data_IF_883898294305
#
_entry.id   IF_883898294305
#
_cell.length_a   1.000
_cell.length_b   1.000
_cell.length_c   1.000
_cell.angle_alpha   90.00
_cell.angle_beta   90.00
_cell.angle_gamma   90.00
#
_symmetry.space_group_name_H-M   'P 1'
#
loop_
_entity.id
_entity.type
_entity.pdbx_description
1 polymer ?
#
# COMPACT_ATOMS: atom_id res chain seq x y z
N UNK A 1 18.72 -16.66 -20.03
CA UNK A 1 18.97 -15.01 -20.10
C UNK A 1 17.38 -14.84 -20.25
N UNK A 2 16.30 -14.59 -19.98
CA UNK A 2 15.17 -14.04 -20.51
C UNK A 2 15.54 -12.33 -20.47
N UNK A 3 15.09 -12.29 -21.85
CA UNK A 3 15.20 -10.61 -21.82
C UNK A 3 13.33 -10.12 -22.06
N UNK A 4 13.01 -8.87 -21.56
CA UNK A 4 11.44 -8.90 -21.20
C UNK A 4 11.67 -7.12 -22.02
N UNK A 5 10.72 -6.96 -22.98
CA UNK A 5 10.45 -5.96 -23.22
C UNK A 5 9.23 -5.28 -23.16
N UNK A 6 9.07 -3.86 -22.23
CA UNK A 6 8.15 -3.30 -22.44
C UNK A 6 7.70 -1.97 -22.82
N UNK A 7 6.31 -1.40 -23.41
CA UNK A 7 5.94 -0.13 -24.60
C UNK A 7 5.39 0.10 -23.00
N UNK A 8 5.34 1.62 -23.21
CA UNK A 8 4.70 2.83 -22.43
C UNK A 8 3.87 3.86 -23.47
N UNK A 9 2.99 4.61 -22.88
CA UNK A 9 2.49 5.25 -23.83
C UNK A 9 2.09 6.77 -22.65
N UNK A 10 2.33 7.88 -22.80
CA UNK A 10 2.08 8.98 -22.30
C UNK A 10 1.65 10.35 -23.25
N UNK A 11 0.60 10.78 -22.89
CA UNK A 11 0.27 12.17 -23.38
C UNK A 11 1.28 13.64 -22.88
N UNK A 12 1.67 13.23 -22.61
CA UNK A 12 2.72 14.43 -21.81
C UNK A 12 4.09 14.28 -22.31
N UNK A 13 4.70 15.25 -22.67
CA UNK A 13 5.94 15.44 -23.42
C UNK A 13 6.77 15.03 -22.98
N UNK A 14 7.81 14.27 -22.41
CA UNK A 14 8.70 13.66 -21.59
C UNK A 14 10.06 12.94 -22.63
N UNK A 15 11.11 13.73 -21.76
CA UNK A 15 12.24 13.08 -21.79
C UNK A 15 12.49 11.88 -21.56
N UNK A 16 13.15 10.65 -22.10
CA UNK A 16 13.58 9.99 -21.53
C UNK A 16 13.69 9.23 -20.70
N UNK A 17 14.91 10.27 -20.05
CA UNK A 17 15.15 9.97 -18.45
C UNK A 17 13.97 10.63 -17.71
N UNK A 18 12.92 11.24 -17.58
CA UNK A 18 11.88 11.63 -16.99
C UNK A 18 10.59 10.30 -17.04
N UNK A 19 11.12 9.83 -18.35
CA UNK A 19 10.12 8.73 -18.71
C UNK A 19 10.16 7.53 -17.66
N UNK A 20 11.58 7.27 -17.79
CA UNK A 20 12.16 6.20 -16.96
C UNK A 20 12.10 6.63 -15.40
N UNK A 21 12.16 7.73 -14.86
CA UNK A 21 11.99 8.09 -13.47
C UNK A 21 10.53 7.92 -13.33
N UNK A 22 9.48 8.33 -13.90
CA UNK A 22 8.12 8.13 -13.66
C UNK A 22 8.02 6.92 -13.88
N UNK A 23 8.08 5.90 -14.44
CA UNK A 23 7.85 5.05 -14.75
C UNK A 23 8.66 3.54 -13.38
N UNK A 24 10.10 4.19 -13.05
CA UNK A 24 10.25 3.49 -11.64
C UNK A 24 9.21 4.09 -10.35
N UNK A 25 9.24 5.34 -10.33
CA UNK A 25 8.54 5.48 -9.55
C UNK A 25 6.95 4.88 -9.29
N UNK A 26 6.43 4.60 -10.56
CA UNK A 26 4.54 3.97 -10.63
C UNK A 26 5.11 2.45 -10.08
N UNK A 27 6.40 1.79 -10.29
CA UNK A 27 6.70 0.65 -9.50
C UNK A 27 6.19 0.93 -8.23
N UNK A 28 6.32 1.55 -7.54
CA UNK A 28 6.68 2.11 -5.89
C UNK A 28 4.65 2.10 -5.80
N UNK A 29 4.18 2.25 -6.61
CA UNK A 29 2.31 1.97 -6.08
C UNK A 29 2.33 0.57 -6.31
N UNK A 30 2.25 0.00 -7.29
CA UNK A 30 2.55 -1.30 -7.71
C UNK A 30 2.93 -1.97 -6.45
N UNK A 31 4.09 -1.58 -5.91
CA UNK A 31 4.96 -2.67 -4.75
C UNK A 31 3.73 -1.94 -3.52
N UNK A 32 3.06 -1.56 -3.07
CA UNK A 32 2.25 -1.12 -2.41
C UNK A 32 1.04 -1.84 -2.22
N UNK A 33 0.34 -1.62 -3.54
CA UNK A 33 -0.79 -2.59 -3.84
C UNK A 33 -0.52 -4.31 -3.33
N UNK A 34 0.53 -4.74 -4.18
CA UNK A 34 1.14 -5.90 -3.36
C UNK A 34 0.55 -6.27 -1.77
N UNK A 35 1.17 -5.61 -1.22
CA UNK A 35 1.02 -5.46 0.15
C UNK A 35 -0.43 -5.06 0.75
N UNK A 36 -1.33 -4.55 0.33
CA UNK A 36 -2.55 -4.51 0.19
C UNK A 36 -3.56 -5.62 0.03
N UNK A 37 -3.40 -6.43 -1.50
CA UNK A 37 -3.46 -7.33 -1.98
C UNK A 37 -3.56 -8.91 -1.12
N UNK A 38 -1.92 -8.91 -0.49
CA UNK A 38 -2.04 -10.11 0.06
C UNK A 38 -1.67 -9.71 1.57
N UNK A 39 -1.02 -8.79 2.43
CA UNK A 39 -0.90 -8.65 4.27
C UNK A 39 -2.51 -8.31 4.21
N UNK A 40 -3.33 -7.06 3.55
CA UNK A 40 -4.52 -6.85 3.66
C UNK A 40 -5.75 -8.08 3.39
N UNK A 41 -5.60 -8.63 2.74
CA UNK A 41 -6.64 -9.44 1.54
C UNK A 41 -7.78 -9.04 1.02
N UNK A 42 -6.99 -7.98 0.30
CA UNK A 42 -7.93 -7.11 -0.56
C UNK A 42 -8.83 -7.59 -1.75
N UNK A 43 -8.01 -8.66 -2.60
CA UNK A 43 -8.48 -9.95 -3.23
C UNK A 43 -9.36 -11.01 -2.71
N UNK A 44 -9.25 -10.65 -1.41
CA UNK A 44 -10.13 -12.21 -0.72
C UNK A 44 -11.72 -11.20 -0.16
N UNK A 45 -11.65 -10.18 -0.20
CA UNK A 45 -12.83 -9.20 0.18
C UNK A 45 -14.11 -9.62 -0.80
N UNK A 46 -15.15 -10.13 -0.33
CA UNK A 46 -16.36 -10.21 -0.61
C UNK A 46 -17.71 -8.88 -0.66
N UNK A 47 -16.96 -7.97 -0.36
CA UNK A 47 -18.05 -6.68 -0.41
C UNK A 47 -17.44 -6.43 -1.74
N UNK A 48 -19.13 -6.44 -2.58
CA UNK A 48 -19.53 -5.91 -3.75
C UNK A 48 -20.30 -4.89 -3.79
N UNK A 49 -21.54 -4.92 -2.98
CA UNK A 49 -22.31 -3.97 -2.73
C UNK A 49 -22.18 -2.62 -2.29
N UNK A 50 -22.83 -1.92 -3.03
CA UNK A 50 -22.94 -0.08 -2.84
C UNK A 50 -21.40 0.22 -2.75
N UNK A 51 -21.43 1.20 -1.86
CA UNK A 51 -19.90 1.68 -1.73
C UNK A 51 -18.91 0.71 -0.68
N UNK A 52 -19.47 -0.10 -0.60
CA UNK A 52 -18.60 -1.07 -0.19
C UNK A 52 -17.30 -1.74 0.08
N UNK A 53 -16.87 -1.71 -1.20
CA UNK A 53 -15.42 -2.20 -1.98
C UNK A 53 -14.57 -0.43 -1.97
N UNK A 54 -15.11 0.38 -2.28
CA UNK A 54 -14.26 1.96 -2.32
C UNK A 54 -14.08 1.90 -0.71
N UNK A 55 -15.02 2.04 -0.06
CA UNK A 55 -14.84 2.27 1.55
C UNK A 55 -13.94 1.50 2.13
N UNK A 56 -13.43 0.30 2.02
CA UNK A 56 -12.86 -0.51 2.54
C UNK A 56 -11.19 -0.45 1.49
N UNK A 57 -11.28 0.26 0.24
CA UNK A 57 -9.78 0.26 -0.24
C UNK A 57 -8.95 1.64 0.39
N UNK A 58 -10.02 2.36 0.88
CA UNK A 58 -9.95 3.92 1.69
C UNK A 58 -9.15 3.06 3.24
N UNK A 59 -9.96 2.28 4.06
CA UNK A 59 -9.58 1.87 5.30
C UNK A 59 -8.45 0.81 5.34
N UNK A 60 -8.18 0.47 4.13
CA UNK A 60 -6.94 -0.19 4.22
C UNK A 60 -5.84 0.52 4.03
N UNK A 61 -6.03 1.34 2.86
CA UNK A 61 -4.93 2.71 2.59
C UNK A 61 -4.59 2.88 3.69
N UNK A 62 -5.40 3.56 4.63
CA UNK A 62 -5.44 4.45 5.96
C UNK A 62 -4.69 3.46 6.91
N UNK A 63 -5.08 2.49 7.18
CA UNK A 63 -4.29 1.45 8.19
C UNK A 63 -2.45 0.61 7.66
N UNK A 64 -3.15 0.94 6.60
CA UNK A 64 -1.30 0.65 6.10
C UNK A 64 -0.67 1.51 6.16
N UNK A 65 -0.79 3.07 6.23
CA UNK A 65 -0.13 3.96 6.35
C UNK A 65 0.10 4.29 7.46
N UNK A 66 -1.04 4.06 8.20
CA UNK A 66 -0.50 4.46 10.29
C UNK A 66 0.46 2.97 10.73
N UNK A 67 0.17 2.03 10.12
CA UNK A 67 1.32 0.96 10.39
C UNK A 67 2.70 1.39 9.64
N UNK A 68 2.48 1.22 8.73
CA UNK A 68 3.92 1.81 7.96
C UNK A 68 4.68 2.83 8.73
N UNK A 69 4.10 3.52 9.44
CA UNK A 69 5.57 4.82 10.04
C UNK A 69 5.08 4.60 11.59
N UNK A 70 4.60 3.94 11.85
CA UNK A 70 4.62 2.97 13.56
C UNK A 70 5.30 2.10 13.65
N UNK A 71 5.37 0.88 12.74
CA UNK A 71 6.16 -0.71 12.65
C UNK A 71 7.59 -0.11 13.18
N UNK A 72 8.21 0.58 13.50
CA UNK A 72 9.24 0.36 13.70
C UNK A 72 10.42 -0.68 12.81
N UNK A 73 11.22 -0.95 13.45
CA UNK A 73 11.98 -2.18 12.89
C UNK A 73 10.93 -3.64 12.36
N UNK A 74 9.84 -3.64 12.94
CA UNK A 74 8.72 -5.15 12.48
C UNK A 74 8.25 -4.83 11.18
N UNK A 75 7.99 -6.47 10.47
CA UNK A 75 7.11 -6.37 9.23
C UNK A 75 5.66 -5.76 9.48
N UNK A 76 5.34 -5.22 8.01
CA UNK A 76 4.12 -4.66 7.84
C UNK A 76 3.53 -5.92 8.53
N UNK A 77 3.12 -6.93 8.23
CA UNK A 77 2.30 -8.40 8.68
C UNK A 77 2.48 -8.43 9.99
N UNK A 78 3.56 -8.42 10.87
CA UNK A 78 3.56 -8.00 12.35
C UNK A 78 3.19 -7.17 13.35
N UNK A 79 3.73 -5.96 12.85
CA UNK A 79 2.88 -4.54 13.32
C UNK A 79 1.85 -4.92 13.39
N UNK A 80 1.07 -4.96 12.24
CA UNK A 80 -0.22 -5.10 11.98
C UNK A 80 -0.98 -6.16 12.45
N UNK A 81 -0.63 -7.13 13.16
CA UNK A 81 -0.96 -8.30 13.64
C UNK A 81 -0.57 -8.02 15.73
N UNK A 82 0.38 -7.25 15.86
CA UNK A 82 0.48 -6.48 17.33
C UNK A 82 -0.58 -5.70 17.81
N UNK A 83 -0.81 -4.72 16.92
CA UNK A 83 -1.86 -3.77 16.42
C UNK A 83 -3.34 -4.48 16.91
N UNK A 84 -3.72 -5.42 16.39
CA UNK A 84 -4.75 -6.00 16.44
C UNK A 84 -4.70 -7.01 17.60
N UNK A 85 -3.93 -6.98 18.57
CA UNK A 85 -3.81 -7.83 19.65
C UNK A 85 -3.24 -7.15 20.87
N UNK A 86 -3.07 -5.71 20.79
CA UNK A 86 -2.31 -5.22 21.60
C UNK A 86 -3.15 -3.96 21.66
N UNK A 87 -4.18 -3.07 22.67
CA UNK A 87 -4.93 -1.73 22.08
C UNK A 87 -3.52 -0.66 22.48
N UNK A 88 -2.78 -0.97 23.51
CA UNK A 88 -1.46 0.43 24.19
C UNK A 88 -0.93 0.15 22.78
N UNK A 89 -0.47 -0.34 22.19
CA UNK A 89 -0.03 -1.19 20.78
C UNK A 89 -0.64 -0.18 19.35
N UNK A 90 -1.70 -0.25 19.27
CA UNK A 90 -2.79 0.63 18.29
C UNK A 90 -2.72 2.07 18.88
N UNK A 91 -3.16 2.30 19.99
CA UNK A 91 -3.18 3.49 21.05
C UNK A 91 -2.04 4.11 20.31
N UNK A 92 -0.92 3.95 20.77
CA UNK A 92 0.78 4.68 20.04
C UNK A 92 0.78 4.60 18.93
N UNK A 93 0.06 4.05 18.09
CA UNK A 93 -0.07 4.41 16.58
C UNK A 93 -0.77 5.51 15.99
N UNK A 94 -2.10 5.32 16.83
CA UNK A 94 -3.25 5.86 16.12
C UNK A 94 -3.37 7.78 16.45
N UNK A 95 -2.78 7.22 17.81
CA UNK A 95 -3.31 8.93 19.02
C UNK A 95 -1.82 9.67 18.56
N UNK A 96 -2.24 11.12 18.10
CA UNK A 96 -0.73 12.17 18.24
C UNK A 96 0.29 11.76 19.58
N UNK A 97 1.42 11.98 19.84
CA UNK A 97 2.27 12.23 20.59
C UNK A 97 1.85 12.98 21.78
N UNK A 98 1.46 12.58 23.35
CA UNK A 98 1.30 13.37 23.92
C UNK A 98 2.89 14.35 24.61
#
# INVERSE_FOLDING_TARGET
MTEDTRYFISSAPLSPERAAEAIRCHWGIESMHWVLDVIFKEDLSRLRRGHGAQNMALVRRLAFNIVRAGRGKRSIKTARKAAGWNPDFLAALILPPR
#
